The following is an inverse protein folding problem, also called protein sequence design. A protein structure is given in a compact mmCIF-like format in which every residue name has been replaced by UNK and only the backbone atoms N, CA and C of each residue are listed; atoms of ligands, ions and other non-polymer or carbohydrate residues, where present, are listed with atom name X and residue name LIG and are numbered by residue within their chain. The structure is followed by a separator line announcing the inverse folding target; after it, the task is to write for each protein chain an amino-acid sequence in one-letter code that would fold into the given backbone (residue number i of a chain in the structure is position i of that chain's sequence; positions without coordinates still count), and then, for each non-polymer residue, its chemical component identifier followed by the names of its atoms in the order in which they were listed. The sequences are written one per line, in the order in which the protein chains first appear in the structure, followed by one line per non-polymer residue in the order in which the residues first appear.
data_IF_777391402356
#
_entry.id   IF_777391402356
#
_cell.length_a   1.000
_cell.length_b   1.000
_cell.length_c   1.000
_cell.angle_alpha   90.00
_cell.angle_beta   90.00
_cell.angle_gamma   90.00
#
_symmetry.space_group_name_H-M   'P 1'
#
loop_
_entity.id
_entity.type
_entity.pdbx_description
1 polymer ?
#
# COMPACT_ATOMS: atom_id res chain seq x y z
N UNK A 1 -8.41 -5.82 12.06
CA UNK A 1 -7.29 -5.50 11.43
C UNK A 1 -6.17 -6.61 11.28
N UNK A 2 -6.36 -6.66 9.49
CA UNK A 2 -5.42 -7.37 8.49
C UNK A 2 -3.68 -7.29 9.08
N UNK A 3 -3.11 -8.22 9.26
CA UNK A 3 -1.95 -8.83 9.64
C UNK A 3 -1.63 -9.46 8.67
N UNK A 4 -0.28 -8.77 7.88
CA UNK A 4 0.40 -9.51 6.93
C UNK A 4 1.72 -10.08 7.61
N UNK A 5 2.07 -11.36 7.17
CA UNK A 5 3.29 -11.83 8.18
C UNK A 5 4.27 -12.68 7.10
N UNK A 6 5.31 -12.06 7.01
CA UNK A 6 6.13 -13.31 5.95
C UNK A 6 6.94 -14.37 6.63
N UNK A 7 6.80 -16.09 6.48
CA UNK A 7 7.28 -16.67 7.11
C UNK A 7 8.43 -16.90 6.00
N UNK A 8 9.07 -18.11 6.81
CA UNK A 8 10.82 -18.34 7.33
C UNK A 8 10.48 -19.83 6.93
N UNK A 9 11.85 -20.12 7.54
CA UNK A 9 11.81 -21.31 7.90
C UNK A 9 12.29 -21.67 9.29
N UNK A 10 12.17 -20.57 10.43
CA UNK A 10 12.78 -20.77 11.97
C UNK A 10 11.48 -21.74 12.65
N UNK A 11 10.48 -22.03 12.21
CA UNK A 11 10.18 -23.15 13.14
C UNK A 11 10.18 -24.31 12.68
N UNK A 12 11.13 -24.55 11.01
CA UNK A 12 11.81 -26.13 11.26
C UNK A 12 13.35 -26.04 11.38
N UNK A 13 14.05 -24.77 11.65
CA UNK A 13 15.27 -24.78 12.09
C UNK A 13 15.50 -25.59 13.49
N UNK A 14 14.15 -23.85 14.57
CA UNK A 14 14.28 -24.96 15.81
C UNK A 14 13.80 -26.30 16.30
N UNK A 15 12.97 -26.69 15.38
CA UNK A 15 12.63 -28.27 15.30
C UNK A 15 14.30 -29.37 15.09
N UNK A 16 14.68 -28.81 13.73
CA UNK A 16 16.33 -29.93 13.70
C UNK A 16 17.00 -29.64 14.87
N UNK A 17 17.33 -28.61 15.42
CA UNK A 17 17.87 -28.45 16.46
C UNK A 17 18.33 -29.71 17.26
N UNK A 18 16.97 -29.94 17.80
CA UNK A 18 17.16 -31.23 18.93
C UNK A 18 16.18 -32.67 18.14
N UNK A 19 16.13 -32.40 16.67
CA UNK A 19 15.65 -33.94 15.67
C UNK A 19 15.85 -33.81 14.53
N UNK A 20 17.52 -34.30 14.49
CA UNK A 20 18.14 -34.77 13.28
C UNK A 20 17.54 -35.98 12.25
N UNK A 21 16.27 -36.72 13.00
CA UNK A 21 15.54 -37.45 11.78
C UNK A 21 15.10 -36.88 10.67
N UNK A 22 14.84 -35.41 10.51
CA UNK A 22 14.58 -34.97 9.30
C UNK A 22 15.80 -34.21 8.41
N UNK A 23 17.19 -34.54 8.94
CA UNK A 23 17.82 -33.38 8.04
C UNK A 23 18.37 -33.81 6.75
N UNK A 24 18.13 -35.55 6.55
CA UNK A 24 17.93 -35.76 5.06
C UNK A 24 17.01 -35.15 3.86
N UNK A 25 16.12 -35.01 4.23
CA UNK A 25 14.60 -34.99 3.62
C UNK A 25 14.63 -32.84 3.56
N UNK A 26 14.93 -32.30 4.72
CA UNK A 26 15.46 -30.80 4.77
C UNK A 26 16.48 -30.47 3.87
N UNK A 27 17.33 -30.99 3.86
CA UNK A 27 18.72 -30.98 3.01
C UNK A 27 18.49 -31.28 1.56
N UNK A 28 17.38 -32.21 0.81
CA UNK A 28 16.96 -32.21 -0.17
C UNK A 28 16.05 -31.16 -0.74
N UNK A 29 14.40 -30.94 0.19
CA UNK A 29 14.01 -29.92 -0.09
C UNK A 29 14.62 -28.28 -0.05
N UNK A 30 15.66 -28.30 0.34
CA UNK A 30 16.10 -26.69 1.20
C UNK A 30 15.69 -25.63 -0.21
N UNK A 31 16.29 -25.62 -1.41
CA UNK A 31 16.57 -25.47 -2.54
C UNK A 31 15.23 -25.63 -3.53
N UNK A 32 14.14 -26.80 -3.03
CA UNK A 32 13.49 -26.89 -4.17
C UNK A 32 12.35 -26.05 -4.16
N UNK A 33 11.54 -25.20 -5.37
CA UNK A 33 10.77 -24.51 -5.77
C UNK A 33 9.46 -25.00 -5.08
N UNK A 34 8.52 -24.51 -4.62
CA UNK A 34 7.20 -24.49 -4.06
C UNK A 34 6.46 -25.37 -5.45
N UNK A 35 6.66 -24.75 -6.94
CA UNK A 35 5.92 -25.77 -7.91
C UNK A 35 6.37 -26.71 -7.91
N UNK A 36 7.13 -27.70 -7.04
CA UNK A 36 7.98 -28.81 -7.07
C UNK A 36 6.84 -29.57 -5.63
N UNK A 37 6.00 -28.91 -5.67
CA UNK A 37 5.82 -29.88 -4.37
C UNK A 37 4.88 -31.19 -4.39
N UNK A 38 4.08 -31.77 -5.45
CA UNK A 38 3.62 -32.92 -5.90
C UNK A 38 4.22 -33.96 -5.95
N UNK A 39 5.96 -33.35 -6.38
CA UNK A 39 6.94 -34.18 -6.89
C UNK A 39 7.90 -35.14 -5.65
N UNK A 40 7.30 -34.15 -4.22
CA UNK A 40 8.12 -34.09 -3.18
C UNK A 40 6.97 -34.38 -1.88
N UNK A 41 6.02 -35.14 -2.46
CA UNK A 41 4.64 -35.07 -1.41
C UNK A 41 5.30 -36.24 -0.13
N UNK A 42 5.66 -37.21 -0.21
CA UNK A 42 6.23 -38.27 0.15
C UNK A 42 7.24 -37.72 1.80
N UNK A 43 8.30 -36.77 1.27
CA UNK A 43 9.41 -35.84 2.06
C UNK A 43 8.61 -34.98 3.06
N UNK A 44 7.41 -33.88 2.05
CA UNK A 44 6.75 -32.88 2.92
C UNK A 44 5.95 -33.80 3.86
N UNK A 45 4.51 -34.57 3.73
CA UNK A 45 4.00 -35.25 4.90
C UNK A 45 5.43 -36.18 6.14
N UNK A 46 6.29 -36.47 6.43
CA UNK A 46 6.61 -36.80 6.76
C UNK A 46 7.41 -35.78 7.83
N UNK A 47 7.95 -34.54 7.30
CA UNK A 47 8.52 -33.19 7.73
C UNK A 47 7.10 -32.69 8.27
N UNK A 48 6.18 -32.87 7.43
CA UNK A 48 4.99 -32.07 8.05
C UNK A 48 4.10 -32.46 9.06
N UNK A 49 3.95 -33.58 9.66
CA UNK A 49 3.77 -34.71 10.69
C UNK A 49 4.57 -34.96 11.92
N UNK A 50 6.01 -34.59 11.53
CA UNK A 50 7.08 -34.57 12.65
C UNK A 50 6.43 -33.42 13.41
N UNK A 51 6.37 -32.10 12.58
CA UNK A 51 6.03 -30.60 13.17
C UNK A 51 5.25 -30.15 13.43
N UNK A 52 4.30 -30.72 13.24
CA UNK A 52 2.36 -30.93 13.87
C UNK A 52 2.16 -31.34 15.21
N UNK A 53 3.35 -32.52 15.38
CA UNK A 53 3.31 -33.89 16.39
C UNK A 53 4.23 -32.77 17.79
N UNK A 54 4.85 -32.10 16.77
CA UNK A 54 6.06 -31.20 17.90
C UNK A 54 5.57 -29.70 18.37
N UNK A 55 4.94 -29.26 17.04
CA UNK A 55 4.98 -27.70 17.18
C UNK A 55 3.43 -26.93 18.52
N UNK A 56 4.18 -26.01 19.04
CA UNK A 56 2.80 -25.66 20.28
C UNK A 56 2.45 -24.31 19.69
N UNK A 57 1.46 -23.55 20.05
CA UNK A 57 1.01 -22.27 19.93
C UNK A 57 1.86 -21.48 21.54
N UNK A 58 3.25 -21.45 21.33
CA UNK A 58 3.56 -20.78 22.60
C UNK A 58 4.85 -19.88 21.85
N UNK A 59 5.30 -19.04 21.79
CA UNK A 59 6.36 -17.90 21.97
C UNK A 59 7.31 -18.33 21.73
N UNK A 60 7.95 -19.75 22.14
CA UNK A 60 9.60 -20.44 21.90
C UNK A 60 9.53 -21.10 20.75
N UNK A 61 8.39 -21.53 20.42
CA UNK A 61 8.58 -22.42 19.43
C UNK A 61 9.03 -21.86 18.17
N UNK A 62 8.91 -20.52 17.75
CA UNK A 62 9.43 -20.11 16.49
C UNK A 62 9.65 -18.32 16.31
N UNK A 63 9.97 -17.90 15.37
CA UNK A 63 9.93 -16.21 15.11
C UNK A 63 8.59 -15.74 14.98
N UNK A 64 8.10 -16.29 14.19
CA UNK A 64 6.98 -16.07 13.42
C UNK A 64 5.34 -16.29 14.70
N UNK A 65 5.36 -17.00 15.19
CA UNK A 65 4.72 -17.36 16.33
C UNK A 65 4.48 -16.10 17.69
N UNK A 66 5.81 -16.39 17.77
CA UNK A 66 6.37 -14.92 18.93
C UNK A 66 5.80 -13.34 18.55
N UNK A 67 6.30 -13.66 17.43
CA UNK A 67 5.76 -11.94 16.93
C UNK A 67 4.38 -11.95 16.82
N UNK A 68 3.29 -12.88 16.32
CA UNK A 68 2.05 -12.75 16.02
C UNK A 68 1.95 -12.64 17.60
N UNK A 69 1.81 -13.29 18.21
CA UNK A 69 1.18 -13.33 20.01
C UNK A 69 1.75 -11.88 20.53
N UNK A 70 2.93 -11.03 19.58
CA UNK A 70 3.25 -9.90 20.56
C UNK A 70 2.72 -8.84 19.69
N UNK A 71 2.31 -8.81 18.54
CA UNK A 71 1.40 -8.07 17.88
C UNK A 71 -0.28 -8.38 18.63
N UNK A 72 -0.33 -9.32 18.80
CA UNK A 72 -1.76 -9.32 19.13
C UNK A 72 -2.12 -9.18 20.92
N UNK A 73 -0.88 -9.30 21.51
CA UNK A 73 -1.07 -8.13 22.55
C UNK A 73 -0.63 -6.47 22.75
N UNK A 74 -0.46 -6.43 21.86
CA UNK A 74 0.11 -4.92 21.38
C UNK A 74 -1.04 -3.88 20.95
N UNK A 75 -1.92 -4.78 19.93
CA UNK A 75 -3.13 -4.04 19.11
C UNK A 75 -3.86 -4.76 20.06
N UNK A 76 -5.03 -3.38 20.40
CA UNK A 76 -6.37 -3.92 21.41
C UNK A 76 -7.57 -4.23 20.34
N UNK A 77 -7.27 -4.35 18.57
CA UNK A 77 -8.15 -4.96 18.21
C UNK A 77 -8.43 -6.47 18.06
N UNK A 78 -9.59 -7.14 17.61
CA UNK A 78 -8.85 -8.52 16.68
C UNK A 78 -8.46 -8.63 15.87
N UNK A 79 -7.40 -9.43 15.45
CA UNK A 79 -6.39 -9.50 14.40
C UNK A 79 -7.12 -10.55 13.53
N UNK A 80 -6.87 -10.18 11.97
CA UNK A 80 -6.51 -11.55 11.10
C UNK A 80 -5.22 -11.51 9.90
N UNK A 81 -4.72 -12.79 10.06
CA UNK A 81 -3.25 -12.52 10.28
C UNK A 81 -3.54 -13.57 8.77
N UNK A 82 -2.96 -12.68 7.87
CA UNK A 82 -2.85 -13.77 6.30
C UNK A 82 -1.11 -13.91 6.12
N UNK A 83 -0.65 -15.20 6.25
CA UNK A 83 0.84 -15.63 5.66
C UNK A 83 1.19 -15.76 4.30
N UNK A 84 2.60 -15.11 4.40
CA UNK A 84 3.21 -15.03 2.85
C UNK A 84 4.38 -15.93 2.82
N UNK A 85 4.48 -16.92 2.06
CA UNK A 85 5.58 -17.72 1.93
C UNK A 85 5.99 -17.39 1.01
N UNK A 86 7.60 -17.92 0.75
CA UNK A 86 8.59 -17.56 -0.47
C UNK A 86 8.36 -18.57 -1.21
N UNK A 87 9.05 -19.10 -2.22
CA UNK A 87 8.77 -19.79 -3.13
C UNK A 87 10.01 -20.75 -2.96
N UNK A 88 9.30 -21.49 -2.10
CA UNK A 88 10.22 -22.55 -1.60
C UNK A 88 9.64 -23.63 -1.23
N UNK A 89 9.85 -24.68 -1.30
CA UNK A 89 9.11 -25.94 -0.77
C UNK A 89 8.45 -25.96 1.17
N UNK A 90 10.23 -25.39 1.69
CA UNK A 90 10.44 -25.80 3.08
C UNK A 90 9.52 -24.29 3.51
N UNK A 91 9.56 -23.13 3.08
CA UNK A 91 8.48 -21.84 3.54
C UNK A 91 7.35 -22.04 3.67
N UNK A 92 6.47 -22.89 2.46
CA UNK A 92 5.16 -23.18 2.14
C UNK A 92 4.77 -24.38 3.12
N UNK A 93 5.77 -25.16 3.32
CA UNK A 93 5.19 -26.15 4.45
C UNK A 93 4.72 -25.78 6.07
N UNK A 94 6.09 -24.58 6.08
CA UNK A 94 5.94 -24.36 7.42
C UNK A 94 4.87 -23.32 7.53
N UNK A 95 4.31 -22.64 6.27
CA UNK A 95 3.51 -21.57 6.86
C UNK A 95 1.81 -22.68 6.93
N UNK A 96 1.83 -23.74 5.99
CA UNK A 96 0.71 -24.91 6.27
C UNK A 96 0.60 -24.93 7.37
N UNK A 97 1.70 -25.09 8.71
CA UNK A 97 1.53 -25.82 9.82
C UNK A 97 1.68 -24.66 10.50
N UNK A 98 1.79 -23.47 10.63
CA UNK A 98 1.62 -22.40 11.27
C UNK A 98 0.34 -22.30 11.18
N UNK A 99 -0.27 -22.22 9.94
CA UNK A 99 -1.79 -21.95 9.70
C UNK A 99 -2.64 -23.00 10.63
N UNK A 100 -2.22 -24.67 10.95
CA UNK A 100 -2.34 -25.59 11.75
C UNK A 100 -2.81 -25.50 13.17
N UNK A 101 -1.46 -24.58 13.31
CA UNK A 101 -1.25 -24.99 14.92
C UNK A 101 -1.79 -23.37 15.60
N UNK A 102 -1.56 -22.70 14.97
CA UNK A 102 -2.60 -21.03 15.49
C UNK A 102 -4.26 -21.27 15.44
N UNK A 103 -4.98 -21.84 14.05
CA UNK A 103 -5.87 -21.38 14.15
C UNK A 103 -7.03 -21.44 15.05
N UNK A 104 -7.32 -22.38 16.52
CA UNK A 104 -7.75 -21.83 17.61
C UNK A 104 -7.28 -20.47 18.34
N UNK A 105 -6.00 -20.06 18.21
CA UNK A 105 -5.29 -18.88 18.95
C UNK A 105 -6.09 -17.66 18.08
N UNK A 106 -6.35 -17.88 16.96
CA UNK A 106 -6.47 -16.38 16.11
C UNK A 106 -6.48 -16.71 14.55
N UNK A 107 -7.76 -15.43 14.35
CA UNK A 107 -7.61 -15.78 12.84
C UNK A 107 -6.41 -15.62 12.02
N UNK A 108 -6.17 -17.06 11.31
CA UNK A 108 -5.04 -16.90 10.02
C UNK A 108 -5.68 -17.58 8.92
N UNK A 109 -4.96 -16.90 7.99
CA UNK A 109 -5.16 -18.25 6.43
C UNK A 109 -4.12 -17.86 5.89
N UNK A 110 -3.58 -18.41 4.99
CA UNK A 110 -2.89 -19.10 4.14
C UNK A 110 -3.61 -19.81 3.11
N UNK A 111 -3.47 -19.55 1.63
CA UNK A 111 -3.88 -19.96 0.70
C UNK A 111 -2.36 -20.31 -0.34
N UNK A 112 -2.49 -21.37 -0.60
CA UNK A 112 -0.89 -21.64 -0.84
C UNK A 112 -0.33 -21.25 -3.02
N UNK A 113 -2.14 -21.23 -3.27
CA UNK A 113 -2.42 -20.83 -5.01
C UNK A 113 -1.77 -19.01 -5.09
N UNK A 114 -2.04 -18.14 -3.91
CA UNK A 114 -2.21 -16.76 -3.77
C UNK A 114 -0.84 -16.34 -2.60
N UNK A 115 -0.64 -16.67 -1.68
CA UNK A 115 0.31 -16.55 -0.46
C UNK A 115 1.64 -17.03 -0.84
N UNK A 116 1.89 -18.43 -1.53
CA UNK A 116 3.36 -18.42 -2.04
C UNK A 116 3.65 -17.37 -3.05
N UNK A 117 4.84 -16.29 -2.97
CA UNK A 117 5.18 -15.48 -3.66
C UNK A 117 6.28 -16.17 -5.05
N UNK A 118 5.33 -16.38 -5.82
CA UNK A 118 6.55 -17.10 -7.28
C UNK A 118 7.46 -16.21 -7.23
N UNK A 119 8.58 -16.55 -7.66
CA UNK A 119 9.95 -16.22 -7.97
C UNK A 119 10.63 -15.63 -6.47
N UNK A 120 10.00 -15.40 -5.24
CA UNK A 120 10.69 -15.24 -4.20
C UNK A 120 11.61 -16.43 -3.58
N UNK A 121 12.74 -16.26 -4.29
CA UNK A 121 13.69 -16.83 -3.65
C UNK A 121 15.59 -16.33 -4.06
N UNK A 122 16.25 -16.87 -3.18
CA UNK A 122 17.51 -16.23 -3.11
C UNK A 122 18.93 -16.74 -3.53
N UNK A 123 18.69 -17.83 -4.39
CA UNK A 123 19.90 -18.20 -5.15
C UNK A 123 19.28 -17.98 -6.71
N UNK A 124 18.51 -17.30 -7.25
CA UNK A 124 18.49 -16.87 -8.65
C UNK A 124 18.41 -15.23 -8.29
N UNK A 125 19.40 -14.31 -8.55
CA UNK A 125 19.27 -12.87 -7.76
C UNK A 125 18.10 -12.41 -8.74
N UNK A 126 18.19 -12.61 -10.25
CA UNK A 126 17.39 -12.41 -11.42
C UNK A 126 16.13 -12.46 -11.27
N UNK A 127 15.46 -13.80 -10.72
CA UNK A 127 14.48 -14.54 -10.66
C UNK A 127 13.86 -13.60 -9.22
N UNK A 128 14.65 -13.18 -8.31
CA UNK A 128 14.04 -12.52 -7.23
C UNK A 128 13.89 -11.07 -7.85
N UNK A 129 14.36 -10.47 -8.04
CA UNK A 129 14.95 -9.08 -8.33
C UNK A 129 13.44 -8.65 -9.20
N UNK A 130 13.19 -9.46 -10.61
CA UNK A 130 12.23 -9.39 -12.05
C UNK A 130 11.02 -9.52 -11.28
N UNK A 131 11.33 -10.85 -10.68
CA UNK A 131 9.59 -12.01 -10.35
C UNK A 131 9.48 -11.60 -9.09
N UNK A 132 9.84 -12.19 -7.78
CA UNK A 132 9.87 -12.00 -6.61
C UNK A 132 9.09 -11.01 -5.58
N UNK A 133 10.43 -9.91 -5.91
CA UNK A 133 9.80 -8.71 -5.03
C UNK A 133 8.65 -8.01 -6.36
N UNK A 134 8.15 -8.15 -7.14
CA UNK A 134 7.64 -7.65 -7.75
C UNK A 134 6.18 -7.86 -7.66
N UNK A 135 5.72 -9.63 -7.18
CA UNK A 135 4.98 -10.43 -7.29
C UNK A 135 4.59 -10.15 -5.42
N UNK A 136 5.78 -10.06 -4.91
CA UNK A 136 5.33 -9.68 -3.24
C UNK A 136 4.82 -8.49 -3.05
N UNK A 137 5.40 -7.15 -3.69
CA UNK A 137 4.91 -6.05 -3.64
C UNK A 137 3.19 -5.81 -3.84
N UNK A 138 2.92 -6.90 -5.60
CA UNK A 138 1.02 -7.04 -5.74
C UNK A 138 0.52 -7.27 -5.00
N UNK A 139 1.18 -8.87 -4.31
CA UNK A 139 0.04 -9.52 -3.25
C UNK A 139 0.09 -8.55 -2.19
N UNK A 140 0.82 -8.09 -1.58
CA UNK A 140 0.48 -7.22 -0.54
C UNK A 140 -0.37 -5.80 -0.48
N UNK A 141 -0.37 -5.68 -1.87
CA UNK A 141 -1.32 -3.89 -2.15
C UNK A 141 -2.65 -4.44 -2.78
N UNK A 142 -2.81 -5.78 -2.99
CA UNK A 142 -3.99 -6.50 -3.07
C UNK A 142 -4.56 -6.23 -2.07
N UNK A 143 -4.16 -6.86 -1.22
CA UNK A 143 -4.26 -7.39 0.42
C UNK A 143 -4.93 -5.45 1.41
N UNK A 144 -4.04 -4.79 0.79
CA UNK A 144 -4.31 -3.74 1.41
C UNK A 144 -5.55 -2.76 0.83
N UNK A 145 -5.67 -3.53 -1.02
CA UNK A 145 -6.95 -2.88 -1.40
C UNK A 145 -7.94 -3.49 -0.37
N UNK A 146 -8.12 -4.75 0.42
CA UNK A 146 -9.24 -5.19 0.77
C UNK A 146 -9.45 -5.14 2.13
N UNK A 147 -8.50 -4.56 2.84
CA UNK A 147 -8.62 -4.17 4.45
C UNK A 147 -8.41 -2.88 4.61
N UNK A 148 -9.35 -2.31 5.26
CA UNK A 148 -9.41 -0.49 5.73
C UNK A 148 -8.25 -0.78 6.71
N UNK A 149 -7.61 -1.19 7.31
CA UNK A 149 -6.39 -1.30 8.51
C UNK A 149 -5.39 -2.54 7.87
N UNK A 150 -3.91 -1.76 7.74
CA UNK A 150 -3.16 -3.11 7.55
C UNK A 150 -2.23 -2.96 8.28
N UNK A 151 -1.22 -4.34 8.91
CA UNK A 151 0.11 -3.90 9.54
C UNK A 151 1.15 -4.78 8.88
N UNK A 152 2.26 -4.91 8.67
CA UNK A 152 3.16 -6.10 7.86
C UNK A 152 4.04 -6.28 9.37
N UNK A 153 4.69 -7.48 9.77
CA UNK A 153 5.00 -8.30 10.48
C UNK A 153 5.84 -8.87 9.86
N UNK A 154 7.68 -8.41 9.27
CA UNK A 154 8.51 -8.95 8.71
C UNK A 154 9.72 -9.88 9.51
N UNK A 155 9.20 -10.06 10.54
CA UNK A 155 10.19 -10.86 11.50
C UNK A 155 10.48 -12.43 10.96
N UNK A 156 9.81 -13.21 10.13
CA UNK A 156 10.02 -14.31 9.71
C UNK A 156 10.50 -13.93 8.05
N UNK A 157 11.17 -14.66 6.97
CA UNK A 157 11.40 -15.05 5.74
C UNK A 157 12.73 -14.18 5.52
N UNK A 158 12.99 -13.99 4.32
CA UNK A 158 14.06 -13.87 3.55
C UNK A 158 14.83 -12.11 3.67
N UNK A 159 15.43 -11.81 4.46
CA UNK A 159 16.42 -10.00 4.77
C UNK A 159 16.34 -9.56 3.65
N UNK A 160 16.37 -10.16 2.55
CA UNK A 160 16.85 -9.41 1.81
C UNK A 160 15.13 -8.27 0.93
N UNK A 161 14.02 -8.48 1.89
CA UNK A 161 12.65 -8.34 1.10
C UNK A 161 12.78 -7.13 2.42
N UNK A 162 13.37 -7.14 3.37
CA UNK A 162 13.24 -5.69 4.28
C UNK A 162 13.09 -4.62 3.38
N UNK A 163 14.63 -3.81 3.03
CA UNK A 163 14.34 -2.95 2.23
C UNK A 163 12.90 -2.20 1.55
N UNK A 164 12.51 -3.19 0.74
CA UNK A 164 11.07 -3.18 0.17
C UNK A 164 9.74 -3.01 0.61
N UNK A 165 9.46 -3.95 1.97
CA UNK A 165 8.79 -3.65 2.69
C UNK A 165 8.76 -2.34 3.43
N UNK A 166 10.19 -2.29 4.20
CA UNK A 166 10.26 -0.60 4.49
C UNK A 166 10.21 0.42 3.58
N UNK A 167 9.87 0.62 2.34
CA UNK A 167 9.91 1.66 1.44
C UNK A 167 8.15 1.36 1.77
N UNK A 168 7.49 0.30 1.22
CA UNK A 168 6.20 -0.17 0.97
C UNK A 168 5.38 0.75 2.47
N UNK A 169 5.97 0.02 3.78
CA UNK A 169 5.25 0.77 4.78
C UNK A 169 5.43 2.11 4.67
N UNK A 170 6.23 3.15 4.65
CA UNK A 170 6.07 4.10 4.85
C UNK A 170 5.97 5.20 3.76
N UNK A 171 5.72 4.60 2.70
CA UNK A 171 5.01 4.94 1.29
C UNK A 171 3.45 4.85 1.67
N UNK A 172 3.20 4.04 1.91
CA UNK A 172 1.61 3.65 2.28
C UNK A 172 0.85 3.94 3.43
N UNK A 173 1.92 4.58 5.12
CA UNK A 173 1.36 4.51 6.06
C UNK A 173 1.25 3.04 6.81
N UNK A 174 1.77 2.08 6.35
CA UNK A 174 1.31 0.72 7.00
C UNK A 174 2.37 0.35 8.22
N UNK A 175 1.85 0.50 9.60
CA UNK A 175 2.98 -0.10 10.06
C UNK A 175 3.24 -1.15 10.71
N UNK A 176 5.09 -1.14 10.55
CA UNK A 176 5.63 -2.33 10.24
C UNK A 176 6.39 -2.84 12.08
N UNK A 177 5.90 -4.00 11.47
CA UNK A 177 6.39 -4.68 13.37
C UNK A 177 7.37 -5.93 12.55
N UNK A 178 8.45 -5.87 14.09
CA UNK A 178 9.54 -6.79 13.92
C UNK A 178 9.63 -7.19 15.12
N UNK A 179 10.19 -8.47 15.39
CA UNK A 179 11.15 -9.10 16.73
C UNK A 179 12.28 -9.49 15.99
N UNK A 180 13.20 -8.97 17.24
CA UNK A 180 14.95 -9.07 17.02
C UNK A 180 14.90 -10.58 17.42
N UNK A 181 15.68 -11.20 16.92
CA UNK A 181 15.60 -12.88 17.33
C UNK A 181 16.30 -13.03 18.74
N UNK A 182 17.20 -12.39 19.45
CA UNK A 182 17.71 -12.60 21.26
C UNK A 182 17.02 -11.99 22.09
N UNK A 183 15.44 -11.00 21.68
CA UNK A 183 14.92 -10.75 22.62
C UNK A 183 13.28 -10.88 22.06
N UNK A 184 12.61 -10.17 23.32
CA UNK A 184 10.87 -10.33 22.96
C UNK A 184 10.12 -8.84 23.15
N UNK A 185 11.13 -8.42 22.54
CA UNK A 185 10.94 -6.76 22.02
C UNK A 185 10.23 -6.38 20.97
N UNK A 186 8.98 -6.27 20.61
CA UNK A 186 8.21 -6.12 19.97
C UNK A 186 8.43 -4.82 19.06
N UNK A 187 9.43 -4.14 17.84
CA UNK A 187 9.80 -3.19 17.60
C UNK A 187 8.60 -2.91 16.55
N UNK A 188 8.63 -1.54 16.72
CA UNK A 188 7.24 -1.02 15.69
C UNK A 188 8.51 -0.26 14.64
N UNK A 189 8.36 0.01 13.72
CA UNK A 189 9.32 1.38 12.73
C UNK A 189 8.46 2.52 13.08
N UNK A 190 8.97 3.09 12.94
CA UNK A 190 7.99 4.27 12.85
C UNK A 190 7.91 5.03 11.80
N UNK A 191 7.06 5.77 11.94
CA UNK A 191 6.83 6.64 10.13
C UNK A 191 7.78 7.59 9.91
N UNK A 192 8.54 7.43 9.20
CA UNK A 192 9.23 8.87 8.72
C UNK A 192 8.52 9.78 7.87
N UNK A 193 8.62 11.14 8.11
CA UNK A 193 8.31 12.11 7.15
C UNK A 193 9.17 12.75 5.75
N UNK A 194 8.79 11.64 5.08
CA UNK A 194 8.99 11.10 3.74
C UNK A 194 8.63 11.75 2.90
N UNK A 195 8.96 12.64 1.91
CA UNK A 195 8.47 13.37 0.95
C UNK A 195 8.77 12.88 -0.55
N UNK A 196 7.53 12.37 -1.62
CA UNK A 196 8.21 11.49 -2.72
C UNK A 196 8.04 12.72 -4.18
N UNK A 197 9.13 12.81 -4.36
CA UNK A 197 9.13 14.01 -5.46
C UNK A 197 8.33 13.10 -6.82
N UNK A 198 6.87 13.42 -6.69
CA UNK A 198 5.81 13.07 -7.41
C UNK A 198 6.82 13.83 -8.97
N UNK A 199 7.13 15.02 -9.12
CA UNK A 199 7.72 15.25 -10.33
C UNK A 199 8.20 14.33 -11.28
N UNK A 200 9.12 13.64 -10.69
CA UNK A 200 9.92 12.56 -11.42
C UNK A 200 9.16 12.00 -12.55
N UNK A 201 7.83 11.77 -11.59
CA UNK A 201 6.74 10.36 -12.64
C UNK A 201 5.87 10.72 -13.03
N UNK A 202 5.60 12.67 -12.92
CA UNK A 202 5.23 13.44 -13.71
C UNK A 202 5.69 13.18 -15.46
N UNK A 203 7.11 13.79 -15.04
CA UNK A 203 8.44 13.60 -16.54
C UNK A 203 8.11 12.56 -16.87
N UNK A 204 8.12 11.91 -16.55
CA UNK A 204 8.94 10.29 -17.30
C UNK A 204 7.43 9.29 -17.35
N UNK A 205 6.03 9.81 -16.86
CA UNK A 205 4.59 8.92 -17.22
C UNK A 205 4.56 8.43 -18.50
N UNK A 206 4.61 8.90 -19.74
CA UNK A 206 4.77 8.35 -20.56
C UNK A 206 5.83 7.13 -20.77
N UNK A 207 7.03 7.48 -20.33
CA UNK A 207 8.38 6.06 -20.69
C UNK A 207 7.95 4.85 -19.68
N UNK A 208 7.20 5.51 -18.53
CA UNK A 208 6.78 4.24 -17.26
C UNK A 208 6.11 3.38 -17.77
N UNK A 209 4.74 4.10 -18.73
CA UNK A 209 4.00 2.99 -19.51
C UNK A 209 4.37 2.10 -20.61
N UNK A 210 5.44 2.92 -21.22
CA UNK A 210 5.98 1.98 -22.21
C UNK A 210 6.87 0.77 -21.04
N UNK A 211 7.99 1.42 -20.15
CA UNK A 211 8.29 0.24 -19.23
C UNK A 211 7.66 -0.85 -18.29
N UNK A 212 6.32 -0.30 -18.30
CA UNK A 212 5.17 -1.14 -17.66
C UNK A 212 4.51 -2.28 -18.50
N UNK A 213 4.87 -1.76 -19.92
CA UNK A 213 4.79 -3.34 -20.72
C UNK A 213 5.95 -4.13 -21.61
N UNK A 214 7.38 -3.33 -20.68
CA UNK A 214 8.81 -4.17 -21.61
C UNK A 214 9.37 -3.28 -22.76
N UNK A 215 9.91 -2.92 -22.80
CA UNK A 215 10.74 -2.68 -23.86
C UNK A 215 11.87 -3.04 -24.76
N UNK A 216 12.07 -3.57 -25.84
CA UNK A 216 13.29 -4.04 -26.08
C UNK A 216 14.15 -4.06 -27.19
N UNK A 217 13.94 -2.67 -26.94
CA UNK A 217 15.43 -2.02 -28.18
C UNK A 217 15.68 -0.73 -26.84
N UNK A 218 15.81 -0.85 -25.99
CA UNK A 218 16.14 -0.01 -24.55
C UNK A 218 17.34 1.01 -25.00
N UNK A 219 18.21 0.60 -25.69
CA UNK A 219 19.34 1.73 -26.14
C UNK A 219 18.87 2.46 -27.07
N UNK A 220 18.27 2.31 -27.79
CA UNK A 220 17.75 3.29 -29.07
C UNK A 220 16.23 3.77 -28.59
N UNK A 221 15.85 3.39 -27.48
CA UNK A 221 15.05 3.87 -27.02
C UNK A 221 15.48 5.10 -25.99
N UNK A 222 16.25 5.06 -24.93
CA UNK A 222 16.86 6.24 -24.11
C UNK A 222 18.03 7.25 -25.07
N UNK A 223 18.59 6.92 -26.76
CA UNK A 223 18.46 8.29 -27.30
C UNK A 223 17.58 8.95 -27.75
N UNK A 224 16.30 8.46 -27.66
CA UNK A 224 14.83 9.36 -28.29
C UNK A 224 14.32 10.00 -26.59
N UNK A 225 14.27 9.43 -25.60
CA UNK A 225 13.99 9.64 -24.27
C UNK A 225 15.25 9.46 -22.95
N UNK A 226 15.74 10.09 -22.95
CA UNK A 226 16.80 10.10 -21.84
C UNK A 226 15.87 10.25 -20.57
N UNK A 227 16.57 9.45 -19.67
CA UNK A 227 16.29 9.61 -18.31
C UNK A 227 17.59 9.93 -17.17
N UNK A 228 16.84 10.82 -16.29
CA UNK A 228 17.77 11.05 -15.65
C UNK A 228 18.18 9.87 -14.38
N UNK A 229 19.50 10.07 -13.66
CA UNK A 229 20.04 9.10 -12.62
C UNK A 229 18.80 9.00 -11.61
N UNK A 230 17.80 9.64 -11.10
CA UNK A 230 17.12 9.66 -9.89
C UNK A 230 15.69 8.30 -10.10
N UNK A 231 15.43 8.69 -12.05
CA UNK A 231 14.74 7.88 -12.65
C UNK A 231 15.28 6.50 -12.82
N UNK A 232 17.10 6.29 -12.70
CA UNK A 232 17.09 4.95 -13.40
C UNK A 232 16.70 4.36 -12.14
N UNK A 233 17.14 4.47 -11.11
CA UNK A 233 16.55 3.65 -9.77
C UNK A 233 15.38 2.57 -9.76
N UNK A 234 14.53 2.98 -10.91
CA UNK A 234 13.00 2.80 -10.94
C UNK A 234 13.02 1.33 -12.06
N UNK A 235 14.08 1.33 -12.50
CA UNK A 235 13.98 1.11 -14.01
C UNK A 235 14.63 -0.28 -13.73
N UNK A 236 14.78 -1.80 -14.55
CA UNK A 236 15.37 -3.43 -14.73
C UNK A 236 15.78 -3.55 -15.67
N UNK A 237 17.22 -3.51 -16.10
CA UNK A 237 17.81 -3.27 -17.37
C UNK A 237 18.52 -4.70 -17.44
N UNK A 238 18.55 -5.52 -18.67
CA UNK A 238 18.93 -6.73 -18.88
C UNK A 238 19.96 -6.94 -20.40
N UNK A 239 20.43 -6.07 -21.25
CA UNK A 239 20.75 -6.52 -22.52
C UNK A 239 19.80 -5.79 -23.35
N UNK A 240 18.98 -5.50 -23.86
CA UNK A 240 18.38 -4.95 -24.51
C UNK A 240 16.88 -4.53 -24.38
N UNK A 241 16.97 -4.89 -23.11
CA UNK A 241 15.49 -5.30 -22.75
C UNK A 241 15.68 -4.24 -21.55
N UNK A 242 14.36 -3.53 -21.04
CA UNK A 242 14.06 -2.68 -19.89
C UNK A 242 12.58 -2.52 -19.66
N UNK A 243 12.28 -2.72 -18.07
CA UNK A 243 11.21 -2.75 -17.56
C UNK A 243 11.38 -2.21 -16.15
N UNK A 244 10.07 -1.93 -15.55
CA UNK A 244 9.98 -1.11 -14.28
C UNK A 244 10.39 -2.66 -12.87
N UNK A 245 11.36 -2.12 -12.49
CA UNK A 245 11.58 -3.06 -11.16
C UNK A 245 10.64 -2.54 -10.30
N UNK A 246 10.88 -3.81 -9.27
CA UNK A 246 9.51 -3.49 -7.80
C UNK A 246 9.49 -1.99 -7.23
N UNK A 247 10.84 -1.03 -7.54
CA UNK A 247 10.15 0.24 -6.89
C UNK A 247 9.88 0.90 -7.73
N UNK A 248 10.08 0.77 -9.06
CA UNK A 248 9.27 1.33 -9.88
C UNK A 248 8.00 1.28 -10.14
N UNK A 249 7.25 -0.03 -10.11
CA UNK A 249 6.48 -0.48 -9.75
C UNK A 249 5.48 0.01 -8.81
N UNK A 250 5.74 0.14 -7.30
CA UNK A 250 5.39 0.24 -6.32
C UNK A 250 4.94 1.46 -6.62
N UNK A 251 5.96 2.73 -6.89
CA UNK A 251 5.61 3.88 -6.91
C UNK A 251 4.17 4.69 -7.84
N UNK A 252 4.76 3.49 -9.60
CA UNK A 252 3.84 3.53 -10.50
C UNK A 252 2.18 3.02 -9.91
N UNK A 253 2.09 2.39 -9.00
CA UNK A 253 1.01 1.86 -8.84
C UNK A 253 0.23 2.86 -7.40
N UNK A 254 1.37 3.61 -7.05
CA UNK A 254 0.81 4.08 -6.07
C UNK A 254 0.03 5.43 -6.68
N UNK A 255 1.11 6.21 -7.80
CA UNK A 255 0.86 7.23 -8.28
C UNK A 255 -0.68 7.19 -9.47
N UNK A 256 -0.52 5.78 -9.95
CA UNK A 256 -2.21 5.59 -10.53
C UNK A 256 -2.94 5.41 -10.01
N UNK A 257 -2.79 5.16 -8.72
CA UNK A 257 -4.27 4.42 -7.58
C UNK A 257 -4.06 5.70 -6.45
N UNK A 258 -3.94 6.21 -6.54
CA UNK A 258 -4.08 7.85 -5.06
C UNK A 258 -4.13 8.80 -5.63
N UNK A 259 -4.68 10.14 -5.45
CA UNK A 259 -4.89 10.97 -5.62
C UNK A 259 -4.07 12.03 -4.16
N UNK A 260 -3.36 13.26 -5.24
CA UNK A 260 -2.72 14.16 -4.17
C UNK A 260 -3.66 15.19 -3.50
N UNK A 261 -3.65 15.48 -2.29
CA UNK A 261 -4.63 16.41 -1.55
C UNK A 261 -3.48 17.11 -1.12
N UNK A 262 -3.28 18.43 -1.26
CA UNK A 262 -2.78 19.75 -0.34
C UNK A 262 -3.55 20.31 0.48
N UNK A 263 -3.25 19.89 2.29
CA UNK A 263 -4.16 20.37 3.40
C UNK A 263 -3.60 21.46 3.42
N UNK A 264 -4.55 22.54 4.10
CA UNK A 264 -3.65 23.80 4.35
C UNK A 264 -3.83 23.58 6.21
N UNK A 265 -1.93 24.08 6.39
CA UNK A 265 -1.36 24.03 7.58
C UNK A 265 -2.01 24.38 8.99
N UNK A 266 -2.21 23.94 10.00
CA UNK A 266 -2.97 24.36 11.20
C UNK A 266 -3.98 23.94 10.89
N UNK A 267 -4.95 23.75 10.10
CA UNK A 267 -6.48 23.25 9.83
C UNK A 267 -6.83 22.08 10.63
N UNK A 268 -7.76 21.91 11.37
CA UNK A 268 -8.58 20.62 11.97
C UNK A 268 -7.87 19.40 11.53
N UNK A 269 -7.75 18.79 10.39
CA UNK A 269 -7.67 17.68 9.54
C UNK A 269 -6.68 17.06 10.45
N UNK A 270 -5.64 17.32 11.07
CA UNK A 270 -4.25 16.71 11.45
C UNK A 270 -4.45 16.70 13.13
N UNK A 271 -5.58 17.49 14.08
CA UNK A 271 -5.95 17.55 15.23
C UNK A 271 -7.44 16.42 15.53
N UNK A 272 -8.21 15.82 13.87
CA UNK A 272 -9.32 15.11 14.41
C UNK A 272 -9.04 13.95 14.64
N UNK A 273 -10.10 13.49 15.25
CA UNK A 273 -10.18 12.02 16.00
C UNK A 273 -10.23 10.80 14.30
N UNK A 274 -9.91 10.08 14.67
CA UNK A 274 -9.68 9.08 13.59
C UNK A 274 -10.80 8.64 12.85
N UNK A 275 -12.11 8.72 13.40
CA UNK A 275 -13.23 8.88 12.69
C UNK A 275 -13.54 10.25 11.71
N UNK A 276 -13.41 11.33 12.28
CA UNK A 276 -13.93 12.18 11.62
C UNK A 276 -12.88 12.65 10.45
N UNK A 277 -11.23 12.37 10.41
CA UNK A 277 -10.54 11.68 9.07
C UNK A 277 -11.02 10.65 8.03
N UNK A 278 -11.84 9.76 8.13
CA UNK A 278 -12.54 8.97 7.89
C UNK A 278 -13.56 9.45 7.14
N UNK A 279 -14.46 10.15 7.30
CA UNK A 279 -15.49 10.78 7.02
C UNK A 279 -15.16 12.08 5.73
N UNK A 280 -13.95 12.60 6.18
CA UNK A 280 -13.85 13.64 5.18
C UNK A 280 -12.29 13.06 3.98
N UNK A 281 -12.16 12.03 4.42
CA UNK A 281 -11.59 11.43 3.11
C UNK A 281 -12.15 10.25 2.20
N UNK A 282 -13.32 10.04 3.02
CA UNK A 282 -14.36 9.29 2.00
C UNK A 282 -15.21 10.91 1.13
N UNK A 283 -15.25 11.86 1.61
CA UNK A 283 -16.23 13.37 1.21
C UNK A 283 -15.04 13.43 -0.09
N UNK A 284 -13.86 13.90 0.56
CA UNK A 284 -12.46 13.53 -0.79
C UNK A 284 -12.66 12.85 -2.25
N UNK A 285 -13.04 11.70 -2.01
CA UNK A 285 -12.87 10.29 -2.37
C UNK A 285 -13.97 11.20 -3.87
N UNK A 286 -14.91 11.50 -3.03
CA UNK A 286 -16.59 11.05 -3.49
C UNK A 286 -16.13 12.56 -4.93
N UNK A 287 -15.49 13.28 -4.23
CA UNK A 287 -15.20 14.78 -4.95
C UNK A 287 -14.82 15.01 -5.97
N UNK A 288 -13.46 14.05 -5.70
CA UNK A 288 -12.58 13.49 -6.59
C UNK A 288 -12.82 12.93 -7.53
N UNK A 289 -13.98 11.57 -7.74
CA UNK A 289 -14.48 10.47 -8.73
C UNK A 289 -15.39 11.98 -9.32
N UNK A 290 -16.30 12.49 -8.89
CA UNK A 290 -17.05 13.23 -9.39
C UNK A 290 -16.17 14.60 -10.69
N UNK A 291 -14.95 15.21 -10.23
CA UNK A 291 -14.05 15.93 -10.51
C UNK A 291 -13.46 14.98 -11.83
N UNK A 292 -12.87 13.87 -11.67
CA UNK A 292 -12.25 12.98 -12.84
C UNK A 292 -12.71 12.64 -14.05
N UNK A 293 -14.29 12.38 -13.56
CA UNK A 293 -15.32 12.12 -14.37
C UNK A 293 -15.88 13.56 -15.26
N UNK A 294 -16.03 14.26 -14.92
CA UNK A 294 -16.58 15.19 -15.76
C UNK A 294 -14.98 15.84 -16.16
N UNK A 295 -14.12 15.45 -15.48
CA UNK A 295 -12.70 16.00 -16.35
C UNK A 295 -12.89 15.22 -18.12
N UNK A 296 -12.92 13.96 -17.67
CA UNK A 296 -13.19 12.95 -19.08
C UNK A 296 -13.67 13.06 -19.64
N UNK A 297 -15.62 13.73 -19.16
CA UNK A 297 -16.87 13.52 -20.50
C UNK A 297 -16.19 15.18 -21.05
N UNK A 298 -16.19 15.84 -20.35
CA UNK A 298 -15.84 17.23 -21.32
C UNK A 298 -14.15 17.53 -21.61
N UNK A 299 -13.46 16.45 -21.66
CA UNK A 299 -12.30 16.46 -22.41
C UNK A 299 -11.30 17.65 -21.86
N UNK A 300 -11.29 18.31 -20.74
CA UNK A 300 -10.85 19.13 -20.06
C UNK A 300 -9.04 18.79 -19.57
N UNK A 301 -8.70 19.43 -20.20
CA UNK A 301 -6.84 19.47 -19.65
C UNK A 301 -5.99 20.68 -19.00
N UNK A 302 -6.75 21.81 -18.74
CA UNK A 302 -6.45 23.25 -17.67
C UNK A 302 -6.94 22.67 -16.44
N UNK A 303 -6.20 23.57 -15.50
CA UNK A 303 -7.33 24.02 -14.16
C UNK A 303 -7.93 25.34 -14.70
N UNK A 304 -8.14 26.06 -15.62
CA UNK A 304 -8.35 27.31 -15.85
C UNK A 304 -9.90 26.71 -16.84
N UNK A 305 -10.05 25.81 -17.22
CA UNK A 305 -10.95 25.07 -18.24
C UNK A 305 -11.91 24.38 -16.96
N UNK A 306 -11.10 23.55 -16.37
CA UNK A 306 -11.38 22.95 -15.37
C UNK A 306 -12.38 23.91 -14.52
N UNK A 307 -11.83 25.30 -13.98
CA UNK A 307 -12.37 26.28 -13.13
C UNK A 307 -13.35 27.10 -14.25
N UNK A 308 -13.10 27.52 -15.53
CA UNK A 308 -14.75 28.22 -16.04
C UNK A 308 -15.71 27.13 -16.17
N UNK A 309 -15.08 25.54 -16.09
CA UNK A 309 -16.90 24.83 -15.79
C UNK A 309 -17.29 24.68 -14.90
N UNK A 310 -16.70 24.73 -13.75
CA UNK A 310 -17.16 24.69 -12.20
C UNK A 310 -18.05 26.19 -12.18
N UNK A 311 -17.36 26.81 -12.46
CA UNK A 311 -18.20 27.98 -12.52
C UNK A 311 -19.73 28.44 -13.49
N UNK A 312 -19.90 27.72 -14.36
CA UNK A 312 -21.00 27.49 -15.05
C UNK A 312 -22.06 26.72 -14.47
N UNK A 313 -21.60 26.38 -13.63
CA UNK A 313 -23.06 25.15 -12.86
C UNK A 313 -23.21 26.00 -11.92
N UNK A 314 -24.98 25.43 -11.40
CA UNK A 314 -25.57 26.03 -10.55
C UNK A 314 -25.21 25.77 -9.01
N UNK A 315 -25.44 26.81 -8.28
CA UNK A 315 -25.01 26.94 -7.17
C UNK A 315 -25.83 26.10 -6.14
N UNK A 316 -26.64 25.43 -6.50
CA UNK A 316 -27.42 24.06 -6.18
C UNK A 316 -26.59 22.39 -6.43
N UNK A 317 -25.29 22.86 -7.35
CA UNK A 317 -24.97 21.76 -7.52
C UNK A 317 -23.96 21.44 -6.23
N UNK A 318 -23.60 19.79 -5.98
CA UNK A 318 -22.93 19.23 -5.19
C UNK A 318 -21.29 19.88 -5.41
N UNK A 319 -20.71 20.32 -6.59
CA UNK A 319 -19.43 20.18 -6.67
C UNK A 319 -19.25 22.07 -6.58
N UNK A 320 -20.15 23.01 -6.93
CA UNK A 320 -20.51 24.27 -6.29
C UNK A 320 -21.63 24.49 -5.79
N UNK A 321 -21.59 24.39 -4.26
CA UNK A 321 -22.74 24.42 -3.70
C UNK A 321 -22.65 25.79 -2.91
N UNK A 322 -23.76 26.62 -3.03
CA UNK A 322 -23.79 28.12 -3.20
C UNK A 322 -23.02 28.75 -3.48
N UNK A 323 -22.88 30.39 -2.67
CA UNK A 323 -21.53 31.20 -3.41
C UNK A 323 -20.60 30.82 -2.97
N UNK A 324 -19.36 31.11 -3.99
CA UNK A 324 -17.70 30.76 -3.85
C UNK A 324 -17.42 31.39 -3.06
N UNK A 325 -16.67 31.07 -1.89
CA UNK A 325 -16.15 31.85 -0.84
C UNK A 325 -15.03 33.08 -1.13
N UNK A 326 -14.22 32.58 -2.07
CA UNK A 326 -13.13 33.31 -2.83
C UNK A 326 -13.21 33.15 -4.05
N UNK A 327 -12.23 33.31 -5.31
CA UNK A 327 -12.47 33.27 -6.53
C UNK A 327 -12.24 32.26 -7.37
N UNK A 328 -11.47 31.59 -6.67
CA UNK A 328 -11.13 30.08 -7.01
C UNK A 328 -11.29 28.97 -6.14
N UNK A 329 -12.29 28.92 -5.38
CA UNK A 329 -12.35 28.34 -4.17
C UNK A 329 -13.74 28.23 -4.27
N UNK A 330 -14.25 27.02 -4.11
CA UNK A 330 -15.67 26.42 -4.10
C UNK A 330 -15.67 25.28 -2.75
N UNK A 331 -16.69 25.55 -2.47
CA UNK A 331 -17.79 24.65 -1.72
C UNK A 331 -18.06 23.09 -2.21
N UNK A 332 -17.96 22.11 -1.85
CA UNK A 332 -18.14 20.97 -2.40
C UNK A 332 -19.55 20.44 -1.09
N UNK A 333 -20.34 19.54 -1.44
CA UNK A 333 -21.39 19.33 -0.66
C UNK A 333 -21.41 17.44 -0.63
N UNK A 334 -20.73 16.76 0.22
CA UNK A 334 -21.01 15.44 0.05
C UNK A 334 -22.57 14.86 0.34
N UNK A 335 -22.53 14.20 -0.71
CA UNK A 335 -24.15 13.06 -0.37
C UNK A 335 -24.16 12.21 0.49
N UNK A 336 -22.95 11.59 1.10
CA UNK A 336 -22.87 10.95 1.96
C UNK A 336 -23.76 11.11 3.26
N UNK A 337 -24.06 9.63 4.38
CA UNK A 337 -24.96 10.55 5.56
C UNK A 337 -24.13 11.69 6.56
N UNK A 338 -22.93 11.83 6.19
CA UNK A 338 -21.94 12.80 7.03
C UNK A 338 -22.17 14.22 6.93
N UNK A 339 -22.79 14.37 6.04
CA UNK A 339 -23.15 15.65 5.38
C UNK A 339 -22.23 16.41 5.81
N UNK A 340 -21.14 16.33 5.38
CA UNK A 340 -19.56 17.46 5.16
C UNK A 340 -19.73 18.26 3.91
N UNK A 341 -19.54 19.22 3.93
CA UNK A 341 -19.32 20.24 3.27
C UNK A 341 -17.27 21.00 3.27
N UNK A 342 -16.77 20.96 1.79
CA UNK A 342 -15.60 21.21 1.43
C UNK A 342 -15.35 22.77 1.23
N UNK A 343 -14.50 23.23 1.77
CA UNK A 343 -13.88 24.21 0.98
C UNK A 343 -12.68 23.96 -0.29
N UNK A 344 -12.45 23.88 -1.41
CA UNK A 344 -11.39 23.34 -2.07
C UNK A 344 -11.29 24.15 -3.60
N UNK A 345 -10.39 24.04 -3.83
CA UNK A 345 -9.58 24.18 -5.19
C UNK A 345 -9.22 22.99 -6.31
N UNK A 346 -9.58 23.03 -7.12
CA UNK A 346 -9.22 21.75 -8.11
C UNK A 346 -8.03 22.17 -8.74
N UNK A 347 -7.15 21.29 -8.96
CA UNK A 347 -5.73 21.64 -9.97
C UNK A 347 -5.49 20.51 -10.39
N UNK A 348 -5.28 20.80 -11.90
CA UNK A 348 -5.11 19.71 -12.75
C UNK A 348 -3.46 19.98 -13.21
N UNK A 349 -2.85 18.91 -12.84
CA UNK A 349 -1.20 18.92 -13.09
C UNK A 349 -0.91 18.36 -13.86
N UNK A 350 0.08 17.91 -14.53
CA UNK A 350 0.42 16.94 -15.82
C UNK A 350 0.75 15.55 -15.04
N UNK A 351 0.71 15.07 -14.01
CA UNK A 351 -0.10 13.59 -13.20
C UNK A 351 -1.49 13.62 -13.21
N UNK A 352 -2.19 14.39 -13.43
CA UNK A 352 -3.65 14.24 -13.33
C UNK A 352 -4.30 15.24 -12.51
N UNK A 353 -5.68 15.21 -12.11
CA UNK A 353 -6.21 15.88 -11.26
C UNK A 353 -5.17 15.64 -9.13
N UNK A 354 -5.59 17.02 -8.44
CA UNK A 354 -5.19 17.34 -7.08
C UNK A 354 -5.85 18.12 -6.92
N UNK A 355 -6.28 17.88 -5.20
CA UNK A 355 -7.05 19.20 -4.54
C UNK A 355 -6.51 19.58 -3.50
N UNK A 356 -6.59 20.96 -3.12
CA UNK A 356 -6.52 21.78 -2.38
C UNK A 356 -7.44 21.70 -1.41
N UNK A 357 -7.30 21.71 -0.17
CA UNK A 357 -8.25 21.45 0.99
C UNK A 357 -8.30 23.07 1.52
N UNK A 358 -9.07 23.53 2.00
CA UNK A 358 -8.72 25.04 2.97
C UNK A 358 -9.79 24.79 4.32
N UNK A 359 -10.66 24.15 3.91
CA UNK A 359 -11.56 23.99 5.20
C UNK A 359 -12.62 23.16 4.99
N UNK A 360 -13.86 22.65 6.10
CA UNK A 360 -14.82 21.78 6.11
C UNK A 360 -15.76 21.83 7.04
N UNK A 361 -16.92 22.15 6.89
CA UNK A 361 -18.05 21.84 8.37
C UNK A 361 -18.39 20.28 8.18
N UNK A 362 -19.10 19.81 9.10
CA UNK A 362 -19.53 18.55 9.25
C UNK A 362 -21.15 18.86 10.22
N UNK A 363 -22.33 18.37 9.42
CA UNK A 363 -23.46 18.30 10.36
C UNK A 363 -24.40 19.34 9.12
N UNK A 364 -25.57 19.40 9.86
CA UNK A 364 -26.75 20.06 9.57
C UNK A 364 -26.54 21.46 9.68
N UNK A 365 -26.11 22.41 9.06
CA UNK A 365 -26.09 24.05 9.72
C UNK A 365 -26.56 24.82 8.57
N UNK A 366 -27.71 25.90 9.13
CA UNK A 366 -28.08 26.92 8.19
C UNK A 366 -27.27 27.25 7.07
N UNK A 367 -27.76 27.39 5.86
CA UNK A 367 -27.20 27.44 4.65
C UNK A 367 -26.09 29.04 4.66
N UNK A 368 -26.63 29.85 5.30
CA UNK A 368 -26.32 31.37 5.25
C UNK A 368 -25.09 31.29 6.18
N UNK A 369 -25.39 30.71 7.17
CA UNK A 369 -24.33 31.04 8.44
C UNK A 369 -22.47 30.05 7.75
N UNK A 370 -22.61 28.77 7.46
CA UNK A 370 -21.27 28.38 7.23
C UNK A 370 -20.87 29.02 5.77
N UNK A 371 -21.61 29.50 5.13
CA UNK A 371 -20.58 30.19 3.82
C UNK A 371 -19.86 31.42 4.08
N UNK A 372 -21.11 32.15 5.30
CA UNK A 372 -20.48 33.47 5.90
C UNK A 372 -18.90 33.07 7.08
N UNK A 373 -18.85 32.22 7.59
CA UNK A 373 -17.72 31.81 8.09
C UNK A 373 -16.73 31.23 7.32
N UNK A 374 -16.86 30.08 6.21
CA UNK A 374 -16.32 30.26 5.19
C UNK A 374 -15.33 31.00 4.31
N UNK A 375 -16.45 32.25 4.05
CA UNK A 375 -15.63 33.62 3.38
C UNK A 375 -14.90 34.27 4.54
N UNK A 376 -15.28 34.18 5.78
CA UNK A 376 -14.62 35.07 6.89
C UNK A 376 -13.48 34.26 7.20
N UNK A 377 -13.00 33.25 7.44
CA UNK A 377 -11.85 32.34 7.44
C UNK A 377 -10.99 31.99 5.99
N UNK A 378 -11.31 32.62 4.93
CA UNK A 378 -10.64 32.75 3.50
C UNK A 378 -9.92 33.68 3.49
N UNK A 379 -10.54 34.80 4.05
CA UNK A 379 -10.08 36.28 4.12
C UNK A 379 -8.85 36.83 5.01
N UNK A 380 -8.50 35.62 6.00
CA UNK A 380 -8.16 35.52 7.08
C UNK A 380 -6.69 34.94 6.56
N UNK A 381 -6.64 34.31 5.59
CA UNK A 381 -5.65 33.37 5.05
C UNK A 381 -4.36 34.59 4.39
N UNK A 382 -3.32 34.69 4.90
CA UNK A 382 -2.02 35.75 4.60
C UNK A 382 -1.11 34.43 3.97
N UNK A 383 -0.44 33.99 3.14
CA UNK A 383 0.24 33.00 2.77
C UNK A 383 0.48 31.61 3.23
N UNK A 384 -0.78 30.82 3.03
CA UNK A 384 -1.36 29.43 3.48
C UNK A 384 0.11 28.61 2.99
N UNK A 385 0.25 27.88 3.94
CA UNK A 385 0.77 26.86 3.81
C UNK A 385 0.49 25.60 4.14
N UNK A 386 0.62 24.65 3.23
CA UNK A 386 -0.02 23.14 2.76
C UNK A 386 0.77 22.12 3.13
N UNK A 387 0.20 21.30 3.88
CA UNK A 387 0.68 19.66 3.88
C UNK A 387 0.11 18.58 2.75
N UNK A 388 0.61 17.80 2.20
CA UNK A 388 0.59 16.85 1.02
C UNK A 388 0.21 15.64 2.00
N UNK A 389 -1.11 15.30 1.22
CA UNK A 389 -1.32 13.75 1.59
C UNK A 389 -2.04 13.05 0.26
N UNK A 390 -1.79 11.83 0.54
CA UNK A 390 -2.38 10.77 -0.37
C UNK A 390 -3.40 10.02 -0.26
N UNK A 391 -4.83 10.51 -1.20
CA UNK A 391 -5.46 9.41 -0.73
C UNK A 391 -6.02 8.66 -1.93
N UNK A 392 -6.93 7.33 -1.77
CA UNK A 392 -6.90 6.24 -2.93
C UNK A 392 -8.05 6.52 -3.60
N UNK A 393 -8.15 6.55 -4.82
CA UNK A 393 -8.74 7.00 -6.16
C UNK A 393 -10.39 5.98 -5.68
N UNK A 394 -11.02 6.20 -5.71
CA UNK A 394 -12.43 5.60 -5.54
C UNK A 394 -12.38 4.64 -6.82
N UNK A 395 -13.01 3.53 -6.26
CA UNK A 395 -13.15 2.32 -7.54
C UNK A 395 -13.76 3.07 -8.20
N UNK A 396 -13.53 2.89 -9.53
CA UNK A 396 -14.39 2.75 -10.84
C UNK A 396 -15.73 2.13 -10.69
N UNK A 397 -16.86 2.79 -10.35
CA UNK A 397 -17.71 1.58 -11.08
C UNK A 397 -17.04 1.29 -12.24
N UNK A 398 -17.48 0.06 -12.61
CA UNK A 398 -17.33 -0.78 -13.65
C UNK A 398 -18.44 -1.06 -14.15
N UNK A 399 -19.24 -0.15 -14.37
CA UNK A 399 -20.50 -0.03 -15.33
C UNK A 399 -20.18 -1.30 -16.47
#
# INVERSE_FOLDING_TARGET
MLVITTVGTSLLENYRENHPGIDMDYLYLKEEPASNWDNNERRINKIKRALLNWAQAKKETCAEIKSLFSIRHHITKEIEVRLLATDTILSRLVAEVLEQVLKDEMKIFFEPEKDVIKGLQVWDRRRFEKEGLVNLIARIEKLACMSEEMAINFTGGYKAIIPYITIMGQLNNIPLYYIFEDTDELIRLPQAPLDINWGIFEKYSHIIEDLAGGIYDWSRYKLKHPVEEDFQACIWEEGECAELNAIGRMFWHKYHNYFVVEVLKGFSYSKDSSGNKREINEALQELYGRLDSLIKENKLRTTEELQIYINSLSEKNDLRHGENPDRDKYIFKSTKKSQIRLVYTPIIKSYGLSLRLFDYVRGDFDHGEYIKEFKRRMKMLTEPEFIVITLRKPLGNKF
#
